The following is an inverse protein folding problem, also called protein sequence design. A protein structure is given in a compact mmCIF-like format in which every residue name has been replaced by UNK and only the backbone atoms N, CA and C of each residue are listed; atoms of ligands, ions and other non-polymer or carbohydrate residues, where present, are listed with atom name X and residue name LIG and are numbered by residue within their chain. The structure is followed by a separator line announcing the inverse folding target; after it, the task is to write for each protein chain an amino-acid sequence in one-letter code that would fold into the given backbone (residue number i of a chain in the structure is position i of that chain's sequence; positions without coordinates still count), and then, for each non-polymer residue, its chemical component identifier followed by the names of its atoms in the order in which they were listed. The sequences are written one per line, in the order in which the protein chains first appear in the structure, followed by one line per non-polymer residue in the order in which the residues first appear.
data_IF_599545954952
#
_entry.id   IF_599545954952
#
_cell.length_a   1.000
_cell.length_b   1.000
_cell.length_c   1.000
_cell.angle_alpha   90.00
_cell.angle_beta   90.00
_cell.angle_gamma   90.00
#
_symmetry.space_group_name_H-M   'P 1'
#
loop_
_entity.id
_entity.type
_entity.pdbx_description
1 polymer ?
#
# COMPACT_ATOMS: atom_id res chain seq x y z
N UNK A 1 -15.44 -26.70 -16.48
CA UNK A 1 -14.94 -25.91 -16.24
C UNK A 1 -15.39 -24.87 -14.55
N UNK A 2 -14.89 -26.02 -13.74
CA UNK A 2 -15.85 -25.70 -12.13
C UNK A 2 -14.52 -25.18 -11.44
N UNK A 3 -13.67 -24.04 -11.64
CA UNK A 3 -12.40 -23.09 -10.87
C UNK A 3 -12.53 -22.05 -11.14
N UNK A 4 -13.51 -20.95 -11.00
CA UNK A 4 -12.59 -19.63 -10.67
C UNK A 4 -13.37 -19.14 -9.01
N UNK A 5 -15.27 -19.75 -8.53
CA UNK A 5 -15.19 -18.27 -7.98
C UNK A 5 -15.23 -18.76 -6.24
N UNK A 6 -13.63 -18.52 -5.68
CA UNK A 6 -13.64 -18.38 -4.25
C UNK A 6 -12.99 -17.06 -4.45
N UNK A 7 -13.80 -16.16 -4.28
CA UNK A 7 -12.67 -14.72 -3.73
C UNK A 7 -12.56 -14.79 -2.66
N UNK A 8 -11.17 -15.07 -2.35
CA UNK A 8 -11.05 -14.44 -0.81
C UNK A 8 -11.40 -13.38 -0.05
N UNK A 9 -12.19 -13.25 0.29
CA UNK A 9 -12.49 -11.18 0.61
C UNK A 9 -11.15 -11.42 2.00
N UNK A 10 -11.12 -12.18 2.54
CA UNK A 10 -10.22 -12.06 4.04
C UNK A 10 -8.65 -11.71 3.63
N UNK A 11 -8.52 -11.90 2.21
CA UNK A 11 -7.16 -11.18 1.80
C UNK A 11 -7.21 -10.13 1.15
N UNK A 12 -8.77 -9.61 0.70
CA UNK A 12 -9.01 -7.90 0.23
C UNK A 12 -8.78 -6.93 1.40
N UNK A 13 -9.57 -7.61 2.71
CA UNK A 13 -9.48 -6.78 3.76
C UNK A 13 -8.06 -6.74 4.40
N UNK A 14 -6.80 -7.86 4.39
CA UNK A 14 -5.57 -7.79 4.44
C UNK A 14 -5.20 -6.82 3.72
N UNK A 15 -5.09 -6.60 2.30
CA UNK A 15 -4.51 -6.07 1.47
C UNK A 15 -5.07 -4.20 1.92
N UNK A 16 -6.50 -3.64 2.36
CA UNK A 16 -7.19 -3.03 2.74
C UNK A 16 -6.18 -2.27 3.89
N UNK A 17 -6.33 -3.45 4.93
CA UNK A 17 -5.21 -2.83 6.13
C UNK A 17 -4.03 -2.40 5.83
N UNK A 18 -3.49 -3.37 5.16
CA UNK A 18 -1.53 -2.76 5.15
C UNK A 18 -1.51 -1.58 4.43
N UNK A 19 -2.45 -1.63 3.01
CA UNK A 19 -2.15 -0.29 2.48
C UNK A 19 -2.56 1.11 3.56
N UNK A 20 -3.07 0.72 4.13
CA UNK A 20 -3.51 2.17 5.23
C UNK A 20 -2.46 2.11 6.15
N UNK A 21 -1.55 1.19 6.60
CA UNK A 21 -0.40 1.15 7.43
C UNK A 21 0.83 1.90 6.25
N UNK A 22 0.55 1.23 5.38
CA UNK A 22 1.74 2.04 4.60
C UNK A 22 1.65 3.44 4.09
N UNK A 23 0.87 3.67 3.79
CA UNK A 23 0.58 5.05 4.28
C UNK A 23 0.92 6.09 5.44
N UNK A 24 0.70 5.09 6.33
CA UNK A 24 0.84 6.01 7.71
C UNK A 24 2.69 5.80 7.93
N UNK A 25 3.09 4.87 7.98
CA UNK A 25 4.34 4.61 7.51
C UNK A 25 5.26 5.38 6.45
N UNK A 26 4.68 6.04 5.38
CA UNK A 26 5.57 7.15 4.64
C UNK A 26 5.64 8.00 5.34
N UNK A 27 4.42 8.87 5.72
CA UNK A 27 4.26 9.79 6.34
C UNK A 27 5.09 10.15 7.75
N UNK A 28 5.19 9.23 8.33
CA UNK A 28 5.90 8.93 9.38
C UNK A 28 7.75 8.74 8.92
N UNK A 29 8.15 8.49 8.47
CA UNK A 29 9.14 8.59 7.33
C UNK A 29 9.97 9.17 7.02
N UNK A 30 9.01 9.91 6.07
CA UNK A 30 9.76 11.63 5.62
C UNK A 30 10.00 12.37 6.81
N UNK A 31 8.97 12.72 7.93
CA UNK A 31 9.39 13.33 8.88
C UNK A 31 10.52 13.16 9.29
N UNK A 32 10.82 11.88 9.94
CA UNK A 32 11.91 11.32 10.51
C UNK A 32 12.72 11.86 9.58
N UNK A 33 13.19 11.77 8.34
CA UNK A 33 14.26 12.16 7.51
C UNK A 33 14.42 13.75 7.65
N UNK A 34 13.44 14.37 8.00
CA UNK A 34 13.35 15.89 7.86
C UNK A 34 13.89 16.11 9.34
N UNK A 35 13.81 15.23 10.34
CA UNK A 35 14.06 15.75 11.58
C UNK A 35 15.30 15.52 11.75
N UNK A 36 16.05 14.31 10.83
CA UNK A 36 17.59 14.07 10.53
C UNK A 36 18.13 15.18 9.80
N UNK A 37 17.79 16.22 8.81
CA UNK A 37 17.91 16.78 8.18
C UNK A 37 18.19 18.04 8.93
N UNK A 38 16.94 18.26 9.47
CA UNK A 38 16.91 19.73 10.11
C UNK A 38 17.95 19.61 11.57
N UNK A 39 18.12 18.77 12.29
CA UNK A 39 19.11 18.56 13.40
C UNK A 39 20.58 18.26 12.74
N UNK A 40 20.90 17.39 12.50
CA UNK A 40 22.48 17.20 12.14
C UNK A 40 23.18 17.67 10.98
N UNK A 41 22.20 18.12 10.09
CA UNK A 41 23.21 18.47 8.79
C UNK A 41 23.85 17.71 7.94
N UNK A 42 23.55 16.56 7.93
CA UNK A 42 24.23 15.78 7.34
C UNK A 42 25.07 15.54 5.76
N UNK A 43 26.45 14.87 5.98
CA UNK A 43 27.15 14.90 4.85
C UNK A 43 26.67 14.55 3.55
N UNK A 44 27.24 15.37 2.72
CA UNK A 44 26.44 14.68 1.09
C UNK A 44 26.10 13.12 0.75
N UNK A 45 27.02 12.22 1.37
CA UNK A 45 26.00 10.32 1.05
C UNK A 45 25.40 10.23 2.34
N UNK A 46 25.20 10.78 3.34
CA UNK A 46 24.07 10.85 3.94
C UNK A 46 22.99 11.18 3.18
N UNK A 47 22.60 12.52 3.37
CA UNK A 47 22.07 13.09 2.61
C UNK A 47 21.11 12.31 1.72
N UNK A 48 22.34 12.04 0.50
CA UNK A 48 21.73 11.38 -0.51
C UNK A 48 21.13 9.34 -0.08
N UNK A 49 22.01 9.02 0.49
CA UNK A 49 20.90 7.83 1.06
C UNK A 49 19.60 8.09 2.01
N UNK A 50 19.40 9.65 3.04
CA UNK A 50 18.21 9.62 3.31
C UNK A 50 16.72 9.94 2.49
N UNK A 51 17.48 10.98 1.25
CA UNK A 51 16.56 11.12 -0.26
C UNK A 51 15.99 9.80 -0.81
N UNK A 52 17.30 8.60 -0.97
CA UNK A 52 17.11 7.07 -1.43
C UNK A 52 15.85 6.60 -0.69
N UNK A 53 16.02 6.61 0.57
CA UNK A 53 14.88 6.02 1.34
C UNK A 53 13.83 7.09 1.03
N UNK A 54 13.46 8.00 1.34
CA UNK A 54 12.05 8.36 1.45
C UNK A 54 11.65 8.45 0.16
N UNK A 55 12.78 8.33 -1.51
CA UNK A 55 12.27 7.72 -2.63
C UNK A 55 11.83 6.47 -2.53
N UNK A 56 12.26 5.77 -1.94
CA UNK A 56 12.34 3.66 -1.69
C UNK A 56 10.71 3.82 -1.27
N UNK A 57 10.16 4.61 -0.53
CA UNK A 57 8.98 4.41 0.55
C UNK A 57 8.12 4.85 0.06
N UNK A 58 7.75 6.05 -1.13
CA UNK A 58 7.31 6.30 -2.25
C UNK A 58 6.71 5.72 -3.01
N UNK A 59 8.05 4.57 -3.33
CA UNK A 59 7.54 3.28 -4.36
C UNK A 59 6.47 2.43 -3.84
N UNK A 60 6.85 2.21 -2.71
CA UNK A 60 6.51 0.70 -1.72
C UNK A 60 4.55 1.45 -1.39
N UNK A 61 4.58 2.53 -1.41
CA UNK A 61 3.35 3.32 -1.19
C UNK A 61 2.62 3.11 -2.24
N UNK A 62 3.27 3.33 -3.48
CA UNK A 62 2.30 3.73 -4.58
C UNK A 62 2.21 2.11 -5.23
N UNK A 63 3.03 1.22 -4.95
CA UNK A 63 2.72 -0.37 -5.16
C UNK A 63 1.28 -0.90 -4.30
N UNK A 64 1.20 -0.43 -3.36
CA UNK A 64 0.32 -1.11 -2.14
C UNK A 64 -0.79 0.18 -2.96
N UNK A 65 -1.20 0.88 -3.22
CA UNK A 65 -2.05 1.58 -3.84
C UNK A 65 -2.78 1.03 -4.85
N UNK A 66 -1.89 0.61 -5.86
CA UNK A 66 -2.54 -0.41 -6.72
C UNK A 66 -2.81 -2.04 -6.34
N UNK A 67 -2.23 -2.47 -5.22
CA UNK A 67 -2.76 -3.29 -4.99
C UNK A 67 -4.23 -3.19 -4.11
N UNK A 68 -4.17 -1.96 -3.82
CA UNK A 68 -5.75 -1.68 -3.03
C UNK A 68 -6.68 -1.37 -4.42
N UNK A 69 -6.31 -1.01 -4.73
CA UNK A 69 -7.39 -0.77 -6.17
C UNK A 69 -7.56 -2.39 -6.95
N UNK A 70 -7.04 -3.11 -6.89
CA UNK A 70 -7.21 -4.62 -7.53
C UNK A 70 -8.35 -5.23 -6.60
N UNK A 71 -8.08 -5.11 -4.65
CA UNK A 71 -8.78 -5.74 -4.31
C UNK A 71 -10.08 -5.15 -3.86
N UNK A 72 -10.40 -3.80 -4.08
CA UNK A 72 -11.73 -3.07 -4.25
C UNK A 72 -12.63 -3.43 -5.35
N UNK A 73 -11.63 -3.69 -6.56
CA UNK A 73 -12.25 -4.33 -8.17
C UNK A 73 -12.77 -5.74 -7.89
N UNK A 74 -11.54 -6.88 -7.00
CA UNK A 74 -12.27 -8.28 -6.47
C UNK A 74 -13.17 -8.34 -5.84
N UNK A 75 -13.55 -7.89 -4.74
CA UNK A 75 -14.89 -7.74 -3.88
C UNK A 75 -15.47 -6.89 -4.31
N UNK A 76 -15.86 -5.86 -6.05
CA UNK A 76 -16.80 -5.33 -6.76
C UNK A 76 -17.64 -6.81 -7.05
N UNK A 77 -16.27 -7.82 -8.11
CA UNK A 77 -17.30 -8.69 -8.76
C UNK A 77 -17.48 -10.14 -8.12
N UNK A 78 -17.36 -9.95 -6.30
CA UNK A 78 -17.42 -10.95 -5.65
C UNK A 78 -19.34 -10.83 -5.47
N UNK A 79 -19.03 -9.21 -4.69
CA UNK A 79 -20.46 -9.36 -4.49
C UNK A 79 -21.43 -9.10 -5.87
N UNK A 80 -21.19 -8.93 -7.27
CA UNK A 80 -22.05 -8.97 -8.26
C UNK A 80 -22.51 -10.27 -8.63
N UNK A 81 -21.38 -11.34 -8.51
CA UNK A 81 -21.39 -12.69 -8.61
C UNK A 81 -22.41 -13.61 -7.52
N UNK A 82 -22.70 -13.25 -6.28
CA UNK A 82 -23.06 -13.43 -5.32
C UNK A 82 -24.58 -12.90 -5.49
N UNK A 83 -25.30 -11.87 -6.79
CA UNK A 83 -26.53 -11.15 -6.31
C UNK A 83 -27.10 -12.18 -7.84
N UNK A 84 -26.32 -12.45 -8.82
CA UNK A 84 -26.83 -13.58 -9.95
C UNK A 84 -27.22 -15.29 -9.47
N UNK A 85 -26.62 -15.44 -8.17
CA UNK A 85 -27.01 -16.63 -8.16
C UNK A 85 -28.06 -16.87 -7.64
N UNK A 86 -28.96 -16.19 -6.89
CA UNK A 86 -30.28 -15.42 -6.24
C UNK A 86 -30.94 -15.09 -7.05
N UNK A 87 -31.07 -15.39 -8.23
CA UNK A 87 -32.28 -15.11 -9.12
C UNK A 87 -32.02 -16.19 -10.68
#
# INVERSE_FOLDING_TARGET
MQALSRFDLELVDKVIAVEHRLNAMEVEIDAECGKIIARRQPAASDLRLLMAISKAITNLERAGDEAHKIAKRTRRIANDDSGKTST
#
